data_IF_081360291676
#
_entry.id   IF_081360291676
#
_cell.length_a   1.000
_cell.length_b   1.000
_cell.length_c   1.000
_cell.angle_alpha   90.00
_cell.angle_beta   90.00
_cell.angle_gamma   90.00
#
_symmetry.space_group_name_H-M   'P 1'
#
loop_
_entity.id
_entity.type
_entity.pdbx_description
1 polymer ?
#
# COMPACT_ATOMS: atom_id res chain seq x y z
N UNK A 1 -28.22 4.99 -11.56
CA UNK A 1 -28.25 3.64 -11.78
C UNK A 1 -27.67 2.23 -11.22
N UNK A 2 -28.08 1.59 -10.31
CA UNK A 2 -27.73 0.32 -9.54
C UNK A 2 -26.68 0.77 -8.50
N UNK A 3 -27.06 0.47 -7.57
CA UNK A 3 -26.49 -0.02 -5.88
C UNK A 3 -25.55 -1.24 -6.17
N UNK A 4 -24.51 -1.01 -6.18
CA UNK A 4 -23.09 -2.22 -6.20
C UNK A 4 -22.83 -2.49 -4.71
N UNK A 5 -23.46 -3.96 -4.35
CA UNK A 5 -23.31 -4.62 -2.91
C UNK A 5 -21.34 -4.37 -2.42
N UNK A 6 -21.60 -3.76 -1.71
CA UNK A 6 -20.80 -2.93 -0.87
C UNK A 6 -19.76 -4.27 0.33
N UNK A 7 -20.77 -5.54 0.13
CA UNK A 7 -20.33 -6.58 0.85
C UNK A 7 -19.21 -7.55 0.39
N UNK A 8 -18.18 -6.72 -0.35
CA UNK A 8 -16.97 -7.84 -0.61
C UNK A 8 -15.49 -7.36 -0.35
N UNK A 9 -15.63 -5.98 0.14
CA UNK A 9 -14.67 -5.96 0.49
C UNK A 9 -14.72 -5.37 1.97
N UNK A 10 -14.07 -6.03 2.89
CA UNK A 10 -13.66 -5.64 4.30
C UNK A 10 -13.01 -4.84 5.27
N UNK A 11 -11.61 -4.63 4.35
CA UNK A 11 -10.62 -3.90 4.59
C UNK A 11 -10.83 -2.36 4.02
N UNK A 12 -11.70 -1.81 2.94
CA UNK A 12 -12.22 -0.47 2.03
C UNK A 12 -12.21 0.38 2.86
N UNK A 13 -12.82 0.14 4.15
CA UNK A 13 -13.24 1.27 4.88
C UNK A 13 -12.06 2.06 5.16
N UNK A 14 -11.20 1.63 5.60
CA UNK A 14 -10.02 1.93 5.92
C UNK A 14 -9.42 3.05 5.13
N UNK A 15 -10.25 3.28 3.74
CA UNK A 15 -9.45 4.25 2.70
C UNK A 15 -11.33 4.95 2.39
N UNK A 16 -11.84 4.97 3.25
CA UNK A 16 -13.11 5.94 3.20
C UNK A 16 -12.23 7.21 3.24
N UNK A 17 -13.11 8.61 2.63
CA UNK A 17 -12.27 9.68 2.54
C UNK A 17 -11.09 9.95 1.66
N UNK A 18 -10.81 9.09 0.93
CA UNK A 18 -9.60 9.04 0.01
C UNK A 18 -9.85 9.57 -1.33
N UNK A 19 -11.09 10.21 -1.41
CA UNK A 19 -11.81 11.27 -2.47
C UNK A 19 -11.01 12.48 -2.26
N UNK A 20 -11.15 12.79 -0.77
CA UNK A 20 -10.72 14.18 -0.81
C UNK A 20 -8.78 14.41 -0.80
N UNK A 21 -7.71 13.39 -0.70
CA UNK A 21 -6.57 13.08 -0.75
C UNK A 21 -6.33 13.99 -2.06
N UNK A 22 -5.48 14.52 -2.44
CA UNK A 22 -4.65 14.82 -3.18
C UNK A 22 -3.39 13.87 -4.11
N UNK A 23 -3.24 13.01 -3.11
CA UNK A 23 -2.09 11.89 -3.62
C UNK A 23 -2.55 10.45 -2.56
N UNK A 24 -2.16 9.53 -3.38
CA UNK A 24 -2.06 8.21 -2.28
C UNK A 24 -0.63 7.15 -2.60
N UNK A 25 -0.21 6.34 -2.02
CA UNK A 25 0.94 5.44 -2.35
C UNK A 25 0.66 4.25 -1.73
N UNK A 26 0.87 3.32 -2.60
CA UNK A 26 1.02 1.75 -1.87
C UNK A 26 2.67 1.48 -2.06
N UNK A 27 2.58 0.71 -1.03
CA UNK A 27 4.44 -0.28 -1.43
C UNK A 27 3.63 -1.74 -1.56
N UNK A 28 3.54 -1.64 -3.05
CA UNK A 28 3.32 -3.37 -3.54
C UNK A 28 4.42 -4.30 -3.31
N UNK A 29 5.62 -3.56 -2.85
CA UNK A 29 6.84 -4.68 -2.10
C UNK A 29 6.56 -5.01 -0.82
N UNK A 30 5.34 -4.58 -0.34
CA UNK A 30 5.41 -4.68 1.19
C UNK A 30 4.44 -6.26 1.33
N UNK A 31 3.19 -6.09 1.21
CA UNK A 31 2.15 -6.82 0.89
C UNK A 31 1.49 -7.43 -0.18
N UNK A 32 2.04 -7.18 -1.17
CA UNK A 32 1.81 -7.79 -2.75
C UNK A 32 2.31 -8.53 -3.50
N UNK A 33 3.36 -9.14 -2.53
CA UNK A 33 3.96 -9.68 -3.30
C UNK A 33 4.95 -9.65 -4.25
N UNK A 34 5.32 -8.57 -4.55
CA UNK A 34 6.26 -7.90 -5.48
C UNK A 34 7.55 -7.61 -4.84
N UNK A 35 8.44 -7.92 -5.85
CA UNK A 35 10.89 -7.89 -5.04
C UNK A 35 10.73 -6.08 -4.84
N UNK A 36 11.03 -5.88 -4.01
CA UNK A 36 11.98 -5.01 -3.92
C UNK A 36 12.39 -4.26 -5.29
N UNK A 37 12.54 -2.76 -5.48
CA UNK A 37 11.61 -1.96 -5.27
C UNK A 37 10.13 -2.06 -5.85
N UNK A 38 8.89 -1.36 -5.25
CA UNK A 38 8.43 -1.88 -6.25
C UNK A 38 7.01 -0.46 -5.25
N UNK A 39 6.86 0.87 -5.37
CA UNK A 39 5.78 1.87 -4.72
C UNK A 39 4.58 1.90 -5.91
N UNK A 40 3.62 2.36 -5.77
CA UNK A 40 2.67 2.99 -6.39
C UNK A 40 2.10 4.33 -6.00
N UNK A 41 2.08 5.12 -6.61
CA UNK A 41 1.54 6.82 -6.40
C UNK A 41 0.53 7.29 -7.48
N UNK A 42 -0.46 7.21 -6.47
CA UNK A 42 -1.51 8.16 -7.27
C UNK A 42 -1.78 9.65 -6.70
N UNK A 43 -2.01 10.45 -7.97
CA UNK A 43 -1.56 11.89 -7.70
C UNK A 43 -3.35 11.92 -8.33
N UNK A 44 -3.90 13.04 -8.00
CA UNK A 44 -5.33 13.75 -8.14
C UNK A 44 -4.98 14.35 -9.19
N UNK A 45 -3.75 15.35 -9.33
CA UNK A 45 -3.59 16.62 -10.27
C UNK A 45 -2.02 15.71 -10.59
N UNK A 46 -1.90 15.63 -11.69
CA UNK A 46 -0.74 15.26 -12.36
C UNK A 46 0.55 16.54 -12.65
N UNK A 47 -0.52 18.00 -12.60
CA UNK A 47 0.40 19.01 -13.07
C UNK A 47 1.46 19.38 -11.66
N UNK A 48 0.92 18.72 -10.49
CA UNK A 48 1.53 19.72 -9.15
C UNK A 48 2.80 18.60 -9.13
N UNK A 49 2.70 17.19 -9.74
CA UNK A 49 4.26 16.64 -9.72
C UNK A 49 5.36 16.97 -10.83
N UNK A 50 3.83 17.05 -12.20
CA UNK A 50 5.26 17.09 -12.96
C UNK A 50 5.73 18.44 -13.36
N UNK A 51 4.87 19.71 -12.85
CA UNK A 51 5.65 21.07 -12.93
C UNK A 51 7.20 20.94 -12.35
N UNK A 52 7.25 20.75 -10.88
CA UNK A 52 8.63 21.24 -10.51
C UNK A 52 9.29 19.80 -10.65
N UNK A 53 8.69 19.02 -11.08
CA UNK A 53 10.19 17.67 -11.73
C UNK A 53 10.79 17.73 -13.01
N UNK A 54 9.76 18.88 -13.51
CA UNK A 54 9.76 18.53 -15.02
C UNK A 54 11.69 19.56 -15.94
N UNK A 55 12.00 19.07 -17.02
CA UNK A 55 12.89 19.39 -17.16
C UNK A 55 13.16 19.02 -18.87
N UNK A 56 13.45 20.03 -19.61
CA UNK A 56 13.31 19.41 -20.95
C UNK A 56 14.45 19.57 -21.96
N UNK A 57 15.80 19.24 -21.32
CA UNK A 57 16.93 19.25 -22.42
C UNK A 57 16.77 18.41 -24.30
N UNK A 58 17.77 19.35 -25.12
CA UNK A 58 17.39 19.49 -26.30
C UNK A 58 17.41 17.99 -26.52
N UNK A 59 18.37 17.10 -25.87
CA UNK A 59 19.08 15.54 -26.48
C UNK A 59 17.83 14.64 -25.86
N UNK A 60 16.66 15.10 -25.19
CA UNK A 60 15.63 14.21 -25.26
C UNK A 60 14.58 14.68 -25.81
N UNK A 61 14.37 15.60 -26.62
CA UNK A 61 13.40 16.22 -27.35
C UNK A 61 13.01 14.90 -28.71
N UNK A 62 11.90 14.54 -28.26
CA UNK A 62 10.76 13.75 -29.73
C UNK A 62 9.72 14.11 -30.02
N UNK A 63 9.71 14.09 -31.08
CA UNK A 63 8.32 14.08 -31.83
C UNK A 63 6.74 13.50 -30.57
N UNK A 64 7.02 12.17 -29.92
CA UNK A 64 6.18 11.94 -29.58
C UNK A 64 5.86 12.79 -28.26
N UNK A 65 6.89 12.96 -27.68
CA UNK A 65 6.61 14.02 -26.37
C UNK A 65 5.81 15.02 -26.63
N UNK A 66 6.53 15.73 -28.02
CA UNK A 66 5.80 16.97 -28.29
C UNK A 66 4.40 16.98 -28.33
N UNK A 67 3.87 15.79 -29.08
CA UNK A 67 2.48 15.90 -29.28
C UNK A 67 1.34 15.56 -27.96
N UNK A 68 2.40 15.39 -26.66
CA UNK A 68 1.33 15.47 -25.57
C UNK A 68 0.60 14.11 -25.50
N UNK A 69 0.84 12.97 -26.40
CA UNK A 69 0.32 11.80 -26.36
C UNK A 69 0.68 11.35 -25.74
N UNK A 70 1.68 11.00 -25.10
CA UNK A 70 2.29 10.08 -24.25
C UNK A 70 2.81 10.61 -23.14
N UNK A 71 2.80 9.89 -21.97
CA UNK A 71 3.30 10.26 -20.71
C UNK A 71 4.82 9.65 -20.38
N UNK A 72 5.83 10.96 -20.49
CA UNK A 72 7.05 10.49 -20.03
C UNK A 72 7.24 10.81 -18.19
N UNK A 73 7.74 9.74 -18.03
CA UNK A 73 7.87 8.99 -16.50
C UNK A 73 9.18 10.09 -16.05
N UNK A 74 9.92 10.51 -16.71
CA UNK A 74 11.03 10.72 -16.35
C UNK A 74 10.51 12.33 -15.52
N UNK A 75 9.78 13.21 -16.01
CA UNK A 75 8.60 14.14 -14.94
C UNK A 75 7.33 13.90 -14.19
N UNK A 76 8.02 12.46 -13.63
CA UNK A 76 7.13 11.70 -12.50
C UNK A 76 7.71 11.25 -10.93
N UNK A 77 9.14 11.97 -11.60
CA UNK A 77 10.29 11.19 -10.51
C UNK A 77 11.59 12.13 -10.32
N UNK A 78 12.23 12.11 -9.53
CA UNK A 78 13.31 13.06 -9.33
C UNK A 78 14.51 12.58 -10.00
N UNK A 79 15.05 11.21 -10.79
CA UNK A 79 16.03 10.70 -11.64
C UNK A 79 15.51 10.39 -13.14
N UNK A 80 16.35 11.06 -13.83
CA UNK A 80 15.80 10.72 -14.96
C UNK A 80 15.61 9.74 -15.49
N UNK A 81 16.40 8.74 -15.47
CA UNK A 81 15.96 6.96 -15.88
C UNK A 81 15.15 6.24 -14.88
N UNK A 82 14.77 5.59 -15.13
CA UNK A 82 14.32 4.84 -14.25
C UNK A 82 14.10 3.23 -14.57
N UNK A 83 13.57 2.29 -13.91
CA UNK A 83 13.76 0.53 -14.27
C UNK A 83 12.49 0.22 -14.57
N UNK A 84 12.26 -0.85 -15.33
CA UNK A 84 10.88 -1.63 -15.49
C UNK A 84 10.18 -2.07 -14.61
N UNK A 85 9.71 -1.09 -13.41
CA UNK A 85 9.25 -1.41 -12.18
C UNK A 85 7.91 -2.56 -11.98
N UNK A 86 7.13 -1.58 -13.45
CA UNK A 86 5.81 -1.94 -13.44
C UNK A 86 6.03 -3.54 -14.21
N UNK A 87 6.63 -4.11 -15.01
CA UNK A 87 6.85 -5.41 -15.32
C UNK A 87 6.81 -6.39 -14.27
N UNK A 88 7.30 -6.29 -13.62
CA UNK A 88 7.05 -7.85 -12.11
C UNK A 88 5.74 -7.35 -11.65
N UNK A 89 5.16 -6.05 -11.09
CA UNK A 89 3.70 -6.32 -10.84
C UNK A 89 2.67 -6.66 -11.86
N UNK A 90 3.01 -5.93 -12.73
CA UNK A 90 1.97 -6.79 -14.04
C UNK A 90 1.80 -8.10 -13.51
N UNK A 91 2.72 -8.74 -14.03
CA UNK A 91 3.22 -10.43 -13.53
C UNK A 91 2.45 -10.71 -12.35
N UNK A 92 2.87 -10.36 -11.59
CA UNK A 92 1.88 -10.52 -9.73
C UNK A 92 0.37 -10.48 -10.56
N UNK A 93 0.41 -9.43 -10.52
CA UNK A 93 -1.11 -8.93 -10.92
C UNK A 93 -1.79 -10.14 -11.87
N UNK A 94 -1.56 -10.54 -13.27
CA UNK A 94 -1.73 -11.24 -14.12
C UNK A 94 -1.87 -12.83 -13.89
N UNK A 95 -0.77 -13.33 -13.00
CA UNK A 95 -0.50 -14.85 -12.56
C UNK A 95 -1.51 -15.04 -11.24
N UNK A 96 -1.41 -13.89 -10.36
CA UNK A 96 -2.66 -14.42 -8.88
C UNK A 96 -3.82 -14.23 -9.40
N UNK A 97 -4.11 -13.33 -10.22
CA UNK A 97 -5.62 -12.48 -10.17
C UNK A 97 -5.82 -12.12 -8.80
N UNK A 98 -6.88 -11.03 -9.00
CA UNK A 98 -7.23 -10.11 -7.62
C UNK A 98 -8.06 -10.78 -6.59
N UNK A 99 -8.73 -11.94 -6.98
CA UNK A 99 -9.12 -12.74 -6.00
C UNK A 99 -8.34 -13.53 -5.38
N UNK A 100 -7.19 -14.28 -5.45
CA UNK A 100 -5.80 -15.03 -4.89
C UNK A 100 -5.19 -14.12 -4.37
N UNK A 101 -5.23 -13.10 -4.39
CA UNK A 101 -4.29 -11.79 -3.82
C UNK A 101 -5.29 -11.40 -2.52
N UNK A 102 -6.70 -11.27 -2.51
CA UNK A 102 -7.56 -11.01 -1.25
C UNK A 102 -7.36 -12.34 -0.44
N UNK A 103 -7.31 -13.30 -0.93
CA UNK A 103 -7.13 -14.65 -0.05
C UNK A 103 -6.10 -14.75 0.54
N UNK A 104 -4.54 -14.14 0.00
CA UNK A 104 -3.49 -14.46 0.85
C UNK A 104 -4.02 -13.48 1.71
N UNK A 105 -4.18 -12.04 1.75
CA UNK A 105 -4.14 -10.73 2.81
C UNK A 105 -5.41 -11.52 3.85
N UNK A 106 -5.82 -12.10 3.29
CA UNK A 106 -7.51 -12.11 4.48
C UNK A 106 -6.96 -13.34 5.35
N UNK A 107 -5.81 -14.56 4.04
CA UNK A 107 -5.23 -15.40 5.07
C UNK A 107 -3.86 -14.91 6.14
N UNK A 108 -3.23 -14.10 5.76
CA UNK A 108 -2.32 -13.71 6.58
C UNK A 108 -3.21 -12.67 7.78
N UNK A 109 -3.96 -11.98 7.67
CA UNK A 109 -4.81 -11.38 8.73
C UNK A 109 -5.45 -12.67 9.71
N UNK A 110 -6.01 -13.38 9.16
CA UNK A 110 -6.56 -14.78 9.80
C UNK A 110 -5.08 -15.60 10.92
N UNK A 111 -4.13 -15.00 10.44
CA UNK A 111 -3.10 -16.11 10.95
C UNK A 111 -2.80 -15.31 12.74
N UNK A 112 -2.40 -13.72 12.13
CA UNK A 112 -2.54 -12.89 13.05
C UNK A 112 -3.37 -12.53 14.09
N UNK A 113 -4.74 -12.64 13.56
CA UNK A 113 -5.90 -12.49 14.88
C UNK A 113 -5.61 -14.24 15.62
N UNK A 114 -5.23 -15.27 14.76
CA UNK A 114 -5.22 -16.53 15.54
C UNK A 114 -4.04 -16.27 16.70
N UNK A 115 -2.81 -15.78 16.21
CA UNK A 115 -1.41 -15.36 17.16
C UNK A 115 -2.07 -14.18 18.03
N UNK A 116 -2.92 -13.78 18.08
CA UNK A 116 -3.71 -12.48 19.15
C UNK A 116 -4.37 -13.60 20.31
N UNK A 117 -4.88 -14.63 19.67
CA UNK A 117 -5.68 -15.19 20.49
C UNK A 117 -4.68 -16.00 21.43
N UNK A 118 -4.04 -17.06 20.82
CA UNK A 118 -2.87 -17.29 21.75
C UNK A 118 -2.13 -16.29 22.92
N UNK A 119 -1.90 -15.07 22.49
CA UNK A 119 -1.26 -14.14 23.39
C UNK A 119 -2.56 -14.35 24.81
N UNK A 120 -3.91 -13.93 24.40
CA UNK A 120 -4.49 -13.82 25.25
C UNK A 120 -4.96 -14.87 26.36
N UNK A 121 -4.21 -15.80 26.19
CA UNK A 121 -4.22 -17.42 26.91
C UNK A 121 -2.96 -17.21 27.90
N UNK A 122 -2.10 -16.48 27.84
CA UNK A 122 -0.79 -16.33 28.15
C UNK A 122 -0.87 -15.47 29.37
N UNK A 123 -0.66 -16.01 30.73
CA UNK A 123 -0.80 -14.57 31.79
C UNK A 123 0.21 -13.82 31.59
N UNK A 124 1.42 -14.12 31.08
CA UNK A 124 2.78 -13.54 31.02
C UNK A 124 2.90 -12.28 30.34
N UNK A 125 1.71 -12.05 29.15
CA UNK A 125 1.80 -11.34 28.26
C UNK A 125 0.73 -10.73 28.00
N UNK A 126 0.64 -9.52 26.98
CA UNK A 126 -0.27 -8.73 26.73
C UNK A 126 -0.62 -8.34 25.27
N UNK A 127 -1.41 -7.90 24.46
CA UNK A 127 -1.83 -7.31 23.19
C UNK A 127 -2.03 -5.82 23.50
N UNK A 128 -0.78 -4.97 23.24
CA UNK A 128 -0.82 -3.41 23.86
C UNK A 128 -1.71 -2.91 22.81
N UNK A 129 -1.82 -3.18 21.97
CA UNK A 129 -2.78 -2.10 20.81
C UNK A 129 -3.84 -3.23 20.14
N UNK A 130 -5.35 -2.42 19.80
CA UNK A 130 -5.75 -3.78 18.96
C UNK A 130 -5.67 -3.60 17.52
N UNK A 131 -5.15 -5.40 17.12
CA UNK A 131 -4.85 -5.60 15.96
C UNK A 131 -5.66 -5.51 15.33
N UNK A 132 -5.31 -4.18 14.03
CA UNK A 132 -6.12 -3.97 12.84
C UNK A 132 -5.53 -4.88 11.73
N UNK A 133 -4.38 -4.88 10.82
CA UNK A 133 -4.02 -5.75 10.02
C UNK A 133 -3.34 -6.87 10.12
N UNK A 134 -2.47 -8.01 9.76
CA UNK A 134 -1.28 -8.57 10.39
C UNK A 134 -0.30 -8.51 11.60
N UNK A 135 -0.58 -7.51 12.27
CA UNK A 135 0.85 -7.05 13.25
C UNK A 135 0.27 -7.03 14.74
N UNK A 136 0.83 -8.09 15.16
CA UNK A 136 -0.09 -8.03 16.23
C UNK A 136 1.51 -7.53 17.34
N UNK A 137 0.75 -6.30 18.41
CA UNK A 137 2.51 -5.85 19.27
C UNK A 137 1.97 -6.59 20.87
N UNK A 138 3.12 -6.81 21.30
CA UNK A 138 3.01 -7.62 22.18
C UNK A 138 3.93 -7.43 23.23
N UNK A 139 3.64 -7.45 24.60
CA UNK A 139 4.44 -6.75 25.30
C UNK A 139 4.65 -8.00 26.40
N UNK A 140 5.64 -8.27 27.38
CA UNK A 140 5.52 -9.05 28.71
C UNK A 140 4.57 -8.08 29.62
N UNK A 141 3.90 -8.78 30.16
CA UNK A 141 3.30 -8.37 31.69
C UNK A 141 4.29 -7.90 32.71
N UNK A 142 4.83 -7.21 32.72
CA UNK A 142 5.67 -7.09 34.12
C UNK A 142 4.43 -7.00 35.10
N UNK A 143 5.45 -7.65 35.84
CA UNK A 143 4.77 -8.19 37.77
C UNK A 143 4.25 -6.76 38.46
N UNK A 144 4.56 -5.46 38.09
CA UNK A 144 4.41 -4.18 38.85
C UNK A 144 3.13 -3.40 38.73
N UNK A 145 2.51 -4.12 37.50
CA UNK A 145 1.41 -3.10 37.22
C UNK A 145 -0.05 -2.98 37.88
N UNK A 146 0.08 -3.19 39.58
CA UNK A 146 -0.72 -3.01 40.42
C UNK A 146 -0.74 -1.78 41.11
N UNK A 147 -0.30 -0.52 40.36
CA UNK A 147 -0.44 0.72 40.63
C UNK A 147 -0.47 1.54 39.28
N UNK A 148 -1.03 2.03 38.11
CA UNK A 148 -0.99 3.13 37.31
C UNK A 148 -3.04 2.46 37.11
N UNK A 149 -3.55 3.03 38.00
CA UNK A 149 -4.65 4.20 37.19
C UNK A 149 -4.54 5.36 37.79
N UNK A 150 -4.29 6.17 36.89
CA UNK A 150 -3.91 7.72 37.40
C UNK A 150 -4.92 8.24 36.18
#
# INVERSE_FOLDING_TARGET
>A
MQLIHWGHYIYRHFLRGIEGANSFSLNAHKWFFTILDCCCLWGKEPSALIKPLSNDPEYLKNKASDSKQLVDYKDWQIALSRRLRAMKLWLVLRSNGASNLRKFIRGHVKMAKHFERLIAMDKRLEVVVPRNFAMVCVSPLTLGNANQKL
#
